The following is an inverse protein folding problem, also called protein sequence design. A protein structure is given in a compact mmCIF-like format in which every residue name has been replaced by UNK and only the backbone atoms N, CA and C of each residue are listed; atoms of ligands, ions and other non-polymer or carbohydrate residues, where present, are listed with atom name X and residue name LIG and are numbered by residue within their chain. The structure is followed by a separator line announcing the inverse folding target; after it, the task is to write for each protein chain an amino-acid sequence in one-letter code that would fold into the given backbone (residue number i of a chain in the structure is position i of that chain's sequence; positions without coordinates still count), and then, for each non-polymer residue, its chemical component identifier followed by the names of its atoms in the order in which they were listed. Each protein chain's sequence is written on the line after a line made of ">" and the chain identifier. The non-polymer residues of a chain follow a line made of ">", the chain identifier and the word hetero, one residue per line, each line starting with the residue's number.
data_IF_691644395107
#
_entry.id   IF_691644395107
#
_cell.length_a   1.000
_cell.length_b   1.000
_cell.length_c   1.000
_cell.angle_alpha   90.00
_cell.angle_beta   90.00
_cell.angle_gamma   90.00
#
_symmetry.space_group_name_H-M   'P 1'
#
loop_
_entity.id
_entity.type
_entity.pdbx_description
1 polymer ?
#
# COMPACT_ATOMS: atom_id res chain seq x y z
N UNK A 1 21.61 15.45 13.43
CA UNK A 1 21.38 16.04 12.30
C UNK A 1 20.00 16.18 12.36
N UNK A 2 19.35 17.22 11.51
CA UNK A 2 17.91 17.32 11.55
C UNK A 2 17.24 16.77 10.19
N UNK A 3 17.05 15.12 10.73
CA UNK A 3 15.89 14.76 9.68
C UNK A 3 15.19 15.43 9.05
N UNK A 4 15.29 15.96 8.21
CA UNK A 4 14.85 16.76 7.17
C UNK A 4 12.79 15.42 7.12
N UNK A 5 12.16 16.43 7.53
CA UNK A 5 11.04 15.11 7.32
C UNK A 5 10.35 15.11 5.89
N UNK A 6 10.58 13.91 5.57
CA UNK A 6 10.34 13.95 3.71
C UNK A 6 8.79 14.40 3.55
N UNK A 7 8.56 14.82 2.60
CA UNK A 7 6.95 15.00 2.46
C UNK A 7 6.59 13.73 1.87
N UNK A 8 5.22 13.38 1.45
CA UNK A 8 4.54 11.90 1.13
C UNK A 8 4.84 12.14 -0.37
N UNK A 9 4.58 13.54 -0.93
CA UNK A 9 5.01 13.85 -2.37
C UNK A 9 6.41 13.20 -3.05
N UNK A 10 7.56 13.56 -2.03
CA UNK A 10 8.95 13.19 -2.23
C UNK A 10 8.94 11.45 -2.23
N UNK A 11 8.67 10.97 -1.31
CA UNK A 11 8.35 9.66 -1.37
C UNK A 11 8.13 8.96 -2.46
N UNK A 12 6.64 9.50 -2.66
CA UNK A 12 6.16 8.67 -3.92
C UNK A 12 7.09 9.06 -5.13
N UNK A 13 7.69 10.04 -5.25
CA UNK A 13 8.70 9.73 -6.93
C UNK A 13 9.53 8.67 -6.59
N UNK A 14 9.99 8.07 -5.49
CA UNK A 14 10.62 7.07 -5.55
C UNK A 14 10.63 5.73 -6.44
N UNK A 15 11.26 5.49 -7.12
CA UNK A 15 11.36 3.81 -7.70
C UNK A 15 11.46 2.48 -7.19
N UNK A 16 10.31 2.02 -6.86
CA UNK A 16 10.07 1.00 -6.35
C UNK A 16 10.43 -0.54 -6.93
N UNK A 17 11.33 -1.30 -7.21
CA UNK A 17 11.57 -2.34 -7.43
C UNK A 17 10.17 -3.78 -7.72
N UNK A 18 9.26 -3.53 -7.62
CA UNK A 18 7.76 -3.97 -7.60
C UNK A 18 7.95 -5.38 -8.63
N UNK A 19 8.58 -5.56 -9.25
CA UNK A 19 8.89 -6.73 -9.86
C UNK A 19 10.23 -7.83 -9.45
N UNK A 20 11.32 -7.66 -8.54
CA UNK A 20 12.09 -7.99 -8.06
C UNK A 20 10.99 -8.71 -6.71
N UNK A 21 10.31 -7.90 -6.18
CA UNK A 21 9.52 -8.29 -5.33
C UNK A 21 8.52 -9.23 -5.64
N UNK A 22 7.99 -9.26 -6.97
CA UNK A 22 7.18 -10.49 -7.64
C UNK A 22 7.99 -11.66 -7.69
N UNK A 23 9.32 -11.60 -8.60
CA UNK A 23 10.29 -12.60 -8.82
C UNK A 23 10.84 -13.31 -7.58
N UNK A 24 10.94 -12.59 -6.47
CA UNK A 24 11.78 -13.23 -5.08
C UNK A 24 10.16 -13.80 -4.44
N UNK A 25 8.95 -13.88 -5.15
CA UNK A 25 7.77 -14.13 -4.44
C UNK A 25 7.13 -13.80 -3.09
N UNK A 26 7.65 -12.34 -2.94
CA UNK A 26 6.87 -11.54 -1.63
C UNK A 26 5.78 -10.56 -1.92
N UNK A 27 5.81 -10.20 -3.39
CA UNK A 27 3.98 -10.22 -3.72
C UNK A 27 3.74 -11.15 -4.47
N UNK A 28 2.62 -11.41 -5.46
CA UNK A 28 1.69 -12.22 -5.99
C UNK A 28 1.66 -11.50 -7.47
N UNK A 29 2.16 -12.06 -8.95
CA UNK A 29 1.62 -11.09 -10.35
C UNK A 29 0.00 -11.03 -9.90
N UNK A 30 -0.53 -11.07 -9.18
CA UNK A 30 -1.76 -10.05 -9.08
C UNK A 30 -1.36 -8.81 -8.51
N UNK A 31 -1.40 -9.22 -7.47
CA UNK A 31 -0.67 -7.43 -6.27
C UNK A 31 -0.14 -6.94 -7.20
N UNK A 32 1.13 -7.51 -8.19
CA UNK A 32 1.65 -6.54 -8.98
C UNK A 32 0.86 -5.98 -10.41
N UNK A 33 -0.26 -6.30 -10.82
CA UNK A 33 -1.21 -5.75 -11.52
C UNK A 33 -2.21 -4.96 -10.97
N UNK A 34 -2.74 -5.05 -9.78
CA UNK A 34 -3.37 -4.03 -9.29
C UNK A 34 -2.23 -2.84 -8.42
N UNK A 35 -1.27 -2.89 -8.05
CA UNK A 35 -0.02 -1.91 -7.83
C UNK A 35 0.06 -0.87 -9.35
N UNK A 36 0.39 -1.74 -10.27
CA UNK A 36 0.15 -0.86 -11.45
C UNK A 36 -0.89 -0.22 -12.06
N UNK A 37 -2.17 -0.77 -12.05
CA UNK A 37 -3.48 0.05 -12.15
C UNK A 37 -3.61 1.37 -11.13
N UNK A 38 -3.58 1.02 -9.67
CA UNK A 38 -3.60 2.13 -9.03
C UNK A 38 -2.12 3.37 -8.81
N UNK A 39 -1.04 3.10 -8.87
CA UNK A 39 0.46 3.54 -8.88
C UNK A 39 0.36 4.75 -10.10
N UNK A 40 0.87 5.94 -9.79
CA UNK A 40 1.51 6.94 -10.71
C UNK A 40 -0.13 7.13 -11.47
N UNK A 41 -1.28 6.91 -10.78
CA UNK A 41 -2.53 7.52 -11.40
C UNK A 41 -2.86 8.80 -10.93
N UNK A 42 -3.46 9.55 -11.63
CA UNK A 42 -4.55 10.93 -11.33
C UNK A 42 -5.79 10.12 -10.21
N UNK A 43 -5.79 10.68 -8.70
CA UNK A 43 -6.76 10.43 -7.87
C UNK A 43 -8.13 10.28 -8.62
N UNK A 44 -8.93 10.73 -9.53
CA UNK A 44 -10.25 10.58 -9.93
C UNK A 44 -10.13 9.26 -10.77
N UNK A 45 -9.09 8.85 -10.98
CA UNK A 45 -9.03 7.19 -11.78
C UNK A 45 -8.58 5.99 -9.92
N UNK A 46 -8.06 6.43 -9.16
CA UNK A 46 -7.60 5.64 -8.05
C UNK A 46 -8.81 5.81 -6.88
N UNK A 47 -9.94 6.75 -7.39
CA UNK A 47 -10.95 7.10 -6.36
C UNK A 47 -12.14 5.55 -7.33
N UNK A 48 -11.99 5.74 -8.43
CA UNK A 48 -12.73 4.89 -9.20
C UNK A 48 -12.64 3.14 -9.37
N UNK A 49 -11.01 2.73 -9.21
CA UNK A 49 -10.62 1.57 -9.13
C UNK A 49 -11.26 1.34 -7.03
N UNK A 50 -11.02 2.42 -6.56
CA UNK A 50 -11.70 1.96 -4.68
C UNK A 50 -12.88 1.88 -4.46
N UNK A 51 -14.14 2.36 -5.71
CA UNK A 51 -15.09 2.53 -5.59
C UNK A 51 -15.68 0.71 -5.96
N UNK A 52 -14.90 0.22 -6.92
CA UNK A 52 -14.99 -0.64 -7.63
C UNK A 52 -14.38 -1.74 -6.60
N UNK A 53 -13.36 -1.31 -6.26
CA UNK A 53 -12.62 -3.04 -5.93
C UNK A 53 -11.82 -2.67 -4.78
N UNK A 54 -12.12 -1.60 -3.89
CA UNK A 54 -11.36 -1.10 -3.03
C UNK A 54 -10.40 -2.29 -1.87
N UNK A 55 -11.32 -3.73 -1.27
CA UNK A 55 -10.47 -4.07 -0.05
C UNK A 55 -9.60 -4.92 -1.04
N UNK A 56 -9.54 -5.04 -2.58
CA UNK A 56 -8.15 -5.74 -3.03
C UNK A 56 -7.08 -4.84 -2.87
N UNK A 57 -7.30 -4.06 -3.51
CA UNK A 57 -6.21 -2.44 -3.01
C UNK A 57 -5.07 -3.01 -2.37
N UNK A 58 -6.56 -2.58 -0.99
CA UNK A 58 -6.14 -2.40 0.66
C UNK A 58 -5.31 -3.66 1.16
N UNK A 59 -5.88 -5.02 0.60
CA UNK A 59 -5.48 -6.22 0.42
C UNK A 59 -3.81 -6.54 -0.12
N UNK A 60 -3.69 -5.88 -1.06
CA UNK A 60 -2.19 -5.58 -1.91
C UNK A 60 -1.10 -4.80 -0.87
N UNK A 61 -1.94 -3.12 -0.20
CA UNK A 61 -0.60 -2.78 0.73
C UNK A 61 -0.52 -3.22 2.10
N UNK A 62 -1.78 -3.89 2.82
CA UNK A 62 -1.36 -4.63 4.00
C UNK A 62 0.31 -5.92 3.59
N UNK A 63 -0.46 -6.58 2.48
CA UNK A 63 0.40 -7.71 2.15
C UNK A 63 1.67 -7.07 1.88
N UNK A 64 1.75 -5.83 1.23
CA UNK A 64 3.52 -5.44 1.28
C UNK A 64 3.70 -4.80 2.76
N UNK A 65 3.26 -4.35 3.87
CA UNK A 65 3.70 -3.52 4.46
C UNK A 65 4.02 -5.00 5.39
N UNK A 66 3.15 -6.30 5.60
CA UNK A 66 4.04 -6.97 6.13
C UNK A 66 4.89 -8.04 5.82
N UNK A 67 5.32 -8.30 4.12
CA UNK A 67 5.88 -9.37 3.89
C UNK A 67 7.33 -8.40 3.38
N UNK A 68 7.19 -7.08 3.50
CA UNK A 68 8.71 -6.95 3.05
C UNK A 68 8.92 -5.40 4.17
N UNK A 69 10.13 -5.53 4.43
CA UNK A 69 10.46 -4.37 5.77
C UNK A 69 11.54 -4.15 5.16
N UNK A 70 11.69 -3.43 3.92
CA UNK A 70 12.85 -2.58 3.58
C UNK A 70 12.07 -1.23 3.31
N UNK A 71 12.74 -0.01 4.19
CA UNK A 71 12.31 1.18 4.93
C UNK A 71 11.69 1.95 3.62
N UNK A 72 12.19 1.69 2.52
CA UNK A 72 11.86 2.95 1.57
C UNK A 72 10.82 2.64 0.55
N UNK A 73 10.43 0.94 0.59
CA UNK A 73 9.26 0.37 0.28
C UNK A 73 7.97 0.94 1.31
N UNK A 74 7.89 0.13 2.70
CA UNK A 74 7.24 0.86 3.74
C UNK A 74 6.73 2.09 3.78
N UNK A 75 7.62 3.27 3.61
CA UNK A 75 7.42 4.44 3.58
C UNK A 75 6.68 4.38 2.18
N UNK A 76 6.96 3.73 1.06
CA UNK A 76 6.31 4.43 -0.16
C UNK A 76 4.81 3.85 -0.15
N UNK A 77 4.65 2.59 0.44
CA UNK A 77 3.36 2.07 0.62
C UNK A 77 2.35 3.09 1.70
N UNK A 78 3.07 3.59 2.71
CA UNK A 78 2.60 4.34 3.92
C UNK A 78 2.29 5.20 3.40
N UNK A 79 2.86 6.45 2.39
CA UNK A 79 2.50 7.73 1.79
C UNK A 79 1.21 6.98 0.55
N UNK A 80 1.32 5.96 0.08
CA UNK A 80 0.39 5.96 -0.86
C UNK A 80 -1.03 5.49 -0.24
N UNK A 81 -1.13 4.93 1.18
CA UNK A 81 -2.12 4.74 2.22
C UNK A 81 -2.90 6.34 2.72
N UNK A 82 -1.85 6.97 3.14
CA UNK A 82 -1.41 8.64 3.75
C UNK A 82 -2.16 9.36 2.33
N UNK A 83 -2.20 9.19 0.87
CA UNK A 83 -2.96 10.16 0.20
C UNK A 83 -4.22 9.43 -0.15
N UNK A 84 -4.46 8.24 0.06
CA UNK A 84 -5.58 7.27 -0.57
C UNK A 84 -6.77 8.26 0.88
N UNK A 85 -6.67 8.15 1.99
CA UNK A 85 -6.93 8.43 3.15
C UNK A 85 -7.27 10.07 3.59
N UNK A 86 -6.32 10.66 2.76
CA UNK A 86 -6.25 12.35 2.64
C UNK A 86 -7.26 12.53 2.06
N UNK A 87 -7.57 12.01 0.53
CA UNK A 87 -8.08 12.03 -0.38
C UNK A 87 -9.66 11.85 0.15
N UNK A 88 -10.08 10.95 0.95
CA UNK A 88 -11.35 10.85 1.41
C UNK A 88 -10.98 9.69 2.58
N UNK A 89 -11.21 10.39 3.87
CA UNK A 89 -10.58 9.48 5.38
C UNK A 89 -12.59 8.51 5.22
N UNK A 90 -13.61 8.45 4.77
CA UNK A 90 -14.42 7.14 4.81
C UNK A 90 -13.83 5.73 4.14
N UNK A 91 -12.48 6.29 2.91
CA UNK A 91 -11.85 4.91 2.46
C UNK A 91 -11.27 3.85 3.83
N UNK A 92 -11.12 4.44 4.78
CA UNK A 92 -10.68 4.00 6.18
C UNK A 92 -11.87 2.86 6.42
N UNK A 93 -12.66 2.30 6.25
CA UNK A 93 -13.58 1.10 6.12
C UNK A 93 -13.32 0.32 5.44
N UNK A 94 -12.39 0.45 4.37
CA UNK A 94 -11.59 -0.65 3.48
C UNK A 94 -10.97 -1.58 4.52
N UNK A 95 -10.17 -0.87 5.05
CA UNK A 95 -9.22 -1.77 6.17
C UNK A 95 -10.28 -2.62 7.04
N UNK A 96 -11.39 -2.59 7.46
CA UNK A 96 -12.45 -3.08 7.98
C UNK A 96 -12.68 -4.70 7.43
N UNK A 97 -11.66 -5.14 6.12
CA UNK A 97 -12.48 -6.29 5.92
C UNK A 97 -11.98 -7.39 6.76
N UNK A 98 -12.72 -8.11 6.74
CA UNK A 98 -12.39 -9.75 7.58
C UNK A 98 -11.58 -10.16 6.92
N UNK A 99 -11.44 -10.27 5.29
CA UNK A 99 -10.52 -11.45 4.54
C UNK A 99 -8.80 -10.65 5.46
N UNK A 100 -9.15 -9.45 5.74
CA UNK A 100 -7.49 -9.24 6.01
C UNK A 100 -7.32 -9.85 7.80
N UNK A 101 -8.26 -9.94 8.09
CA UNK A 101 -8.38 -10.64 9.58
C UNK A 101 -7.76 -12.16 9.98
N UNK A 102 -7.73 -12.87 9.12
CA UNK A 102 -7.14 -14.01 8.98
C UNK A 102 -5.47 -13.98 9.08
N UNK A 103 -5.46 -13.18 8.40
CA UNK A 103 -3.83 -13.25 9.20
C UNK A 103 -3.11 -12.14 10.04
N UNK A 104 -3.39 -12.30 11.34
CA UNK A 104 -3.12 -11.06 12.71
C UNK A 104 -2.38 -10.26 12.05
N UNK A 105 -2.69 -8.96 12.01
CA UNK A 105 -2.08 -8.22 11.54
C UNK A 105 -1.25 -7.24 12.70
N UNK A 106 -1.43 -7.83 13.95
CA UNK A 106 -0.86 -7.68 15.53
C UNK A 106 0.20 -8.20 15.82
N UNK A 107 -0.20 -9.91 15.43
CA UNK A 107 0.60 -11.18 15.77
C UNK A 107 2.01 -10.24 15.93
N UNK A 108 2.82 -9.72 15.31
CA UNK A 108 4.07 -9.38 15.31
C UNK A 108 4.66 -8.45 16.75
N UNK A 109 4.09 -7.70 17.03
CA UNK A 109 3.83 -6.76 18.11
C UNK A 109 3.09 -7.65 19.61
N UNK A 110 2.38 -8.77 19.48
CA UNK A 110 2.00 -9.39 21.02
C UNK A 110 3.09 -10.81 21.21
N UNK A 111 3.60 -10.68 20.70
CA UNK A 111 5.15 -11.67 20.83
C UNK A 111 6.31 -11.00 21.72
#
# INVERSE_FOLDING_TARGET
>A
MEQAELTTEQVLKRDIPWETYMMTKLISGTDLQLLRRYDNRPESYRAQLLDDDGPAYVRVFVTILRDIFKEETVEYVLALIDEMLAANPKRARLFHDKSLANDDPYEPFLS
#
